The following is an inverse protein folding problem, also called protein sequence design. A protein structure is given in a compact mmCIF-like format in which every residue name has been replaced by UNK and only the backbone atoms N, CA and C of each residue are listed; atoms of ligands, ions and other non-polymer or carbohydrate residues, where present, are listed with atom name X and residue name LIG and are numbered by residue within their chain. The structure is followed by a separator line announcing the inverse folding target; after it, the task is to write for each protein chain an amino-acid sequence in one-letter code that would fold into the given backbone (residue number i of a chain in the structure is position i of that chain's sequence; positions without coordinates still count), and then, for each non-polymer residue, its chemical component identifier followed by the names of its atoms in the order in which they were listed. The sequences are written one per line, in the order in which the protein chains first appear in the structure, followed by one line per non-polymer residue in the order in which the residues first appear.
data_IF_167946582957
#
_entry.id   IF_167946582957
#
_cell.length_a   1.000
_cell.length_b   1.000
_cell.length_c   1.000
_cell.angle_alpha   90.00
_cell.angle_beta   90.00
_cell.angle_gamma   90.00
#
_symmetry.space_group_name_H-M   'P 1'
#
loop_
_entity.id
_entity.type
_entity.pdbx_description
1 polymer ?
#
# COMPACT_ATOMS: atom_id res chain seq x y z
N UNK A 1 8.55 10.28 -26.26
CA UNK A 1 6.97 10.53 -26.14
C UNK A 1 7.10 11.96 -25.45
N UNK A 2 6.65 13.32 -25.92
CA UNK A 2 6.67 14.60 -24.59
C UNK A 2 4.98 14.57 -24.60
N UNK A 3 4.31 14.16 -23.20
CA UNK A 3 2.94 14.68 -23.06
C UNK A 3 2.92 16.40 -22.14
N UNK A 4 2.50 16.51 -22.64
CA UNK A 4 2.23 18.38 -22.40
C UNK A 4 0.29 18.50 -22.13
N UNK A 5 0.46 19.10 -20.70
CA UNK A 5 -0.71 19.64 -20.40
C UNK A 5 -1.11 21.19 -19.99
N UNK A 6 -1.72 21.68 -20.64
CA UNK A 6 -1.86 23.16 -20.46
C UNK A 6 -3.53 23.49 -20.28
N UNK A 7 -3.73 24.40 -18.96
CA UNK A 7 -5.38 25.08 -19.14
C UNK A 7 -5.41 25.53 -19.75
N UNK A 8 -6.73 25.72 -20.89
CA UNK A 8 -7.16 26.43 -21.40
C UNK A 8 -8.11 27.78 -20.85
N UNK A 9 -8.89 27.55 -19.17
CA UNK A 9 -9.96 28.06 -19.21
C UNK A 9 -10.48 27.64 -17.65
N UNK A 10 -11.80 27.84 -17.61
CA UNK A 10 -12.53 27.60 -16.19
C UNK A 10 -12.53 26.04 -16.66
N UNK A 11 -12.48 24.76 -15.83
CA UNK A 11 -12.31 23.45 -15.43
C UNK A 11 -12.80 23.26 -17.13
N UNK A 12 -11.63 23.74 -17.93
CA UNK A 12 -10.87 22.73 -19.48
C UNK A 12 -9.54 22.71 -19.75
N UNK A 13 -8.64 21.92 -20.28
CA UNK A 13 -7.54 21.12 -20.05
C UNK A 13 -7.43 20.64 -21.56
N UNK A 14 -6.18 20.98 -22.15
CA UNK A 14 -5.43 20.52 -23.24
C UNK A 14 -4.22 19.65 -23.16
N UNK A 15 -4.68 18.03 -23.56
CA UNK A 15 -3.64 17.39 -23.37
C UNK A 15 -3.11 17.17 -25.00
N UNK A 16 -1.55 17.47 -24.91
CA UNK A 16 -1.00 17.24 -26.07
C UNK A 16 -0.28 15.87 -25.96
N UNK A 17 -0.49 14.82 -27.08
CA UNK A 17 0.83 13.53 -27.24
C UNK A 17 1.27 13.67 -28.49
N UNK A 18 2.48 14.01 -28.57
CA UNK A 18 2.88 14.39 -29.93
C UNK A 18 1.95 14.97 -31.26
N UNK A 19 1.45 14.37 -31.76
CA UNK A 19 0.17 15.14 -32.63
C UNK A 19 -1.26 15.16 -32.42
N UNK A 20 -1.09 14.21 -31.43
CA UNK A 20 -2.86 14.52 -30.85
C UNK A 20 -3.09 15.28 -29.81
N UNK A 21 -4.17 16.13 -30.12
CA UNK A 21 -4.23 17.26 -29.18
C UNK A 21 -5.87 16.84 -28.39
N UNK A 22 -6.17 16.90 -27.40
CA UNK A 22 -7.80 16.16 -26.77
C UNK A 22 -7.97 17.31 -25.60
N UNK A 23 -8.99 18.31 -26.01
CA UNK A 23 -9.40 19.28 -25.05
C UNK A 23 -10.14 18.24 -23.58
N UNK A 24 -10.06 18.34 -22.80
CA UNK A 24 -10.83 17.42 -21.98
C UNK A 24 -11.24 18.49 -20.72
N UNK A 25 -12.73 18.26 -20.40
CA UNK A 25 -13.30 19.13 -19.16
C UNK A 25 -13.30 18.56 -18.02
N UNK A 26 -13.47 19.24 -16.95
CA UNK A 26 -13.15 18.65 -15.50
C UNK A 26 -14.13 17.25 -14.98
N UNK A 27 -15.45 16.75 -16.33
CA UNK A 27 -15.62 15.40 -16.02
C UNK A 27 -14.61 14.11 -16.13
N UNK A 28 -14.11 14.82 -17.67
CA UNK A 28 -13.35 13.80 -17.96
C UNK A 28 -12.23 13.71 -17.49
N UNK A 29 -11.49 14.85 -17.16
CA UNK A 29 -10.30 14.65 -16.06
C UNK A 29 -10.68 13.57 -14.90
N UNK A 30 -11.69 13.63 -14.30
CA UNK A 30 -12.12 12.84 -13.40
C UNK A 30 -12.44 11.48 -13.89
N UNK A 31 -12.70 10.98 -15.22
CA UNK A 31 -12.30 10.06 -15.61
C UNK A 31 -11.35 9.24 -16.30
N UNK A 32 -10.85 10.31 -16.60
CA UNK A 32 -9.48 10.09 -16.84
C UNK A 32 -8.37 9.39 -15.62
N UNK A 33 -8.74 9.97 -14.57
CA UNK A 33 -7.55 9.97 -13.49
C UNK A 33 -8.10 8.66 -12.85
N UNK A 34 -9.82 8.25 -12.79
CA UNK A 34 -10.15 7.21 -12.61
C UNK A 34 -9.79 6.00 -13.47
N UNK A 35 -9.38 5.75 -14.64
CA UNK A 35 -9.06 5.06 -15.77
C UNK A 35 -7.76 4.42 -15.76
N UNK A 36 -6.72 5.88 -15.29
CA UNK A 36 -5.72 5.49 -15.17
C UNK A 36 -5.22 4.87 -13.97
N UNK A 37 -6.00 5.42 -12.65
CA UNK A 37 -6.05 4.79 -11.43
C UNK A 37 -5.91 2.71 -12.10
N UNK A 38 -7.48 2.87 -12.48
CA UNK A 38 -7.58 1.67 -12.57
C UNK A 38 -6.44 0.33 -13.23
N UNK A 39 -5.73 1.17 -14.23
CA UNK A 39 -4.90 0.80 -15.34
C UNK A 39 -3.81 0.84 -14.55
N UNK A 40 -3.12 1.75 -13.54
CA UNK A 40 -1.81 1.32 -12.74
C UNK A 40 -1.96 0.52 -11.62
N UNK A 41 -3.77 -0.05 -11.36
CA UNK A 41 -3.85 -0.50 -10.16
C UNK A 41 -4.55 -1.90 -10.26
N UNK A 42 -5.10 -2.28 -11.89
CA UNK A 42 -5.92 -3.36 -11.55
C UNK A 42 -7.24 -3.64 -11.62
N UNK A 43 -7.58 -2.69 -11.79
CA UNK A 43 -9.08 -2.51 -11.25
C UNK A 43 -9.67 -2.03 -10.21
N UNK A 44 -11.00 -1.79 -9.74
CA UNK A 44 -11.13 -0.94 -8.40
C UNK A 44 -10.45 -1.59 -7.15
N UNK A 45 -9.90 -1.06 -6.28
CA UNK A 45 -9.08 -1.44 -5.33
C UNK A 45 -9.83 -1.38 -4.24
N UNK A 46 -10.26 -2.29 -3.72
CA UNK A 46 -10.53 -3.11 -2.52
C UNK A 46 -9.79 -2.72 -1.51
N UNK A 47 -10.52 -3.12 -0.30
CA UNK A 47 -9.24 -2.87 0.96
C UNK A 47 -8.71 -4.47 0.88
N UNK A 48 -9.79 -5.51 0.29
CA UNK A 48 -8.54 -7.00 0.72
C UNK A 48 -7.81 -6.77 -0.73
N UNK A 49 -7.38 -6.31 -1.69
CA UNK A 49 -6.79 -6.19 -2.63
C UNK A 49 -5.20 -5.59 -2.14
N UNK A 50 -5.41 -4.37 -1.35
CA UNK A 50 -4.49 -3.38 -0.80
C UNK A 50 -3.66 -4.32 0.32
N UNK A 51 -4.86 -5.04 1.24
CA UNK A 51 -4.31 -5.80 2.16
C UNK A 51 -3.25 -7.17 1.96
N UNK A 52 -3.81 -7.91 0.12
CA UNK A 52 -3.20 -8.86 -0.25
C UNK A 52 -1.37 -8.25 -0.40
N UNK A 53 -1.39 -7.22 -1.07
CA UNK A 53 -0.82 -6.62 -1.62
C UNK A 53 0.50 -6.57 -0.69
N UNK A 54 -0.33 -5.43 0.57
CA UNK A 54 0.85 -5.40 1.48
C UNK A 54 1.62 -6.77 2.31
N UNK A 55 0.60 -7.28 2.41
CA UNK A 55 1.19 -8.85 2.98
C UNK A 55 2.37 -9.59 2.35
N UNK A 56 1.88 -9.38 0.91
CA UNK A 56 3.04 -9.76 -0.29
C UNK A 56 4.39 -9.25 -0.26
N UNK A 57 4.10 -7.34 0.12
CA UNK A 57 5.35 -6.72 0.18
C UNK A 57 6.24 -7.21 1.72
N UNK A 58 5.54 -6.79 2.67
CA UNK A 58 6.10 -7.50 3.63
C UNK A 58 6.54 -9.12 3.83
N UNK A 59 6.25 -9.94 3.11
CA UNK A 59 6.77 -11.29 3.22
C UNK A 59 7.79 -11.41 2.61
N UNK A 60 8.12 -10.41 0.94
CA UNK A 60 9.21 -10.02 0.67
C UNK A 60 10.37 -9.27 0.93
N UNK A 61 10.00 -8.48 1.54
CA UNK A 61 10.76 -7.31 2.07
C UNK A 61 12.17 -7.46 3.30
N UNK A 62 12.73 -6.94 3.39
CA UNK A 62 14.12 -7.29 3.97
C UNK A 62 13.75 -6.64 5.37
N UNK A 63 14.80 -7.88 6.60
CA UNK A 63 14.43 -7.32 8.08
C UNK A 63 14.87 -6.02 8.30
N UNK A 64 15.84 -5.09 7.83
CA UNK A 64 16.01 -4.17 7.76
C UNK A 64 14.76 -3.11 7.55
N UNK A 65 14.15 -3.16 6.17
CA UNK A 65 12.80 -2.49 5.89
C UNK A 65 11.68 -2.71 6.71
N UNK A 66 11.51 -3.86 6.94
CA UNK A 66 10.60 -4.15 8.05
C UNK A 66 10.59 -3.72 9.54
N UNK A 67 12.05 -3.37 10.05
CA UNK A 67 12.05 -2.21 11.33
C UNK A 67 12.18 -1.01 11.15
N UNK A 68 12.13 -0.72 9.83
CA UNK A 68 11.96 0.54 9.70
C UNK A 68 10.32 1.16 9.09
N UNK A 69 9.86 -0.03 8.74
CA UNK A 69 8.01 0.12 8.59
C UNK A 69 7.82 -0.01 10.07
N UNK A 70 8.24 -0.91 10.67
CA UNK A 70 7.44 -0.98 12.32
C UNK A 70 7.84 0.12 13.03
N UNK A 71 8.76 0.66 12.79
CA UNK A 71 9.21 2.00 13.71
C UNK A 71 8.46 3.34 12.77
N UNK A 72 8.35 3.26 11.59
CA UNK A 72 7.62 4.49 10.85
C UNK A 72 5.77 4.46 11.31
N UNK A 73 5.59 3.19 11.04
CA UNK A 73 4.37 2.75 11.16
C UNK A 73 3.25 3.26 12.77
N UNK A 74 1.48 3.66 12.65
CA UNK A 74 1.00 3.99 13.99
C UNK A 74 0.83 2.57 14.41
N UNK A 75 0.90 2.31 16.18
CA UNK A 75 0.44 0.86 16.37
C UNK A 75 -0.50 0.19 15.83
N UNK A 76 -1.44 1.09 15.66
CA UNK A 76 -3.19 0.86 15.81
C UNK A 76 -3.08 0.27 13.82
N UNK A 77 -2.18 0.83 13.27
CA UNK A 77 -2.02 0.47 11.85
C UNK A 77 -1.49 -1.02 11.68
N UNK A 78 -0.87 -1.56 12.50
CA UNK A 78 -0.32 -3.03 12.61
C UNK A 78 -1.10 -3.86 13.04
N UNK A 79 -1.48 -3.44 14.02
CA UNK A 79 -2.53 -4.37 14.33
C UNK A 79 -3.36 -4.27 13.73
N UNK A 80 -4.42 -3.27 12.81
CA UNK A 80 -5.41 -3.43 12.01
C UNK A 80 -4.80 -4.82 11.00
N UNK A 81 -3.68 -4.57 9.84
CA UNK A 81 -3.01 -5.38 9.53
C UNK A 81 -2.71 -6.81 9.74
N UNK A 82 -2.10 -6.96 11.28
CA UNK A 82 -2.18 -8.47 11.68
C UNK A 82 -3.30 -8.69 11.82
N UNK A 83 -4.80 -8.22 12.33
CA UNK A 83 -6.20 -8.64 12.52
C UNK A 83 -6.88 -9.05 11.37
N UNK A 84 -6.17 -8.21 10.46
CA UNK A 84 -7.00 -8.65 9.11
C UNK A 84 -6.28 -9.67 8.35
N UNK A 85 -5.16 -9.77 8.68
CA UNK A 85 -3.49 -10.94 8.06
C UNK A 85 -4.40 -12.33 9.54
N UNK A 86 -4.91 -12.47 10.18
CA UNK A 86 -4.85 -13.26 11.37
C UNK A 86 -4.98 -15.13 11.15
N UNK A 87 -5.14 -15.32 9.77
CA UNK A 87 -4.63 -16.68 8.75
C UNK A 87 -3.37 -16.88 8.52
N UNK A 88 -2.65 -15.88 7.95
CA UNK A 88 -1.45 -15.53 7.79
C UNK A 88 -0.26 -15.58 8.68
N UNK A 89 -0.04 -16.87 9.05
CA UNK A 89 1.10 -17.67 10.05
C UNK A 89 2.75 -16.67 9.18
N UNK A 90 2.76 -16.83 7.82
CA UNK A 90 4.33 -16.08 7.49
C UNK A 90 4.18 -13.99 7.56
N UNK A 91 3.36 -13.99 7.64
CA UNK A 91 2.92 -12.38 8.25
C UNK A 91 3.34 -12.04 9.49
N UNK A 92 2.81 -12.97 10.28
CA UNK A 92 2.89 -12.60 11.83
C UNK A 92 4.59 -13.07 12.24
N UNK A 93 4.97 -13.88 11.89
CA UNK A 93 6.13 -14.51 11.62
C UNK A 93 7.26 -13.08 11.58
N UNK A 94 6.90 -13.08 10.08
CA UNK A 94 8.38 -11.81 9.71
C UNK A 94 8.34 -10.75 10.73
N UNK A 95 6.60 -10.16 11.21
CA UNK A 95 6.35 -8.58 11.55
C UNK A 95 7.22 -9.52 13.24
N UNK A 96 6.76 -10.18 13.77
CA UNK A 96 7.30 -10.89 15.54
C UNK A 96 9.01 -11.02 15.18
N UNK A 97 9.72 -11.45 14.41
CA UNK A 97 10.74 -11.77 14.08
C UNK A 97 11.14 -10.05 14.39
N UNK A 98 10.97 -9.47 13.99
CA UNK A 98 11.72 -7.97 13.43
C UNK A 98 11.05 -6.61 14.80
N UNK A 99 10.16 -7.35 16.03
CA UNK A 99 9.46 -6.98 17.03
C UNK A 99 10.66 -7.38 18.39
N UNK A 100 11.10 -6.10 18.92
CA UNK A 100 11.65 -6.45 20.69
C UNK A 100 10.29 -7.71 21.37
N UNK A 101 11.24 -8.26 22.23
CA UNK A 101 9.77 -8.79 22.85
C UNK A 101 9.28 -8.22 23.77
N UNK A 102 8.93 -6.88 24.23
CA UNK A 102 8.32 -6.11 24.77
C UNK A 102 7.13 -5.80 23.40
N UNK A 103 7.70 -5.15 22.78
CA UNK A 103 6.87 -4.83 21.68
C UNK A 103 5.63 -5.81 20.92
N UNK A 104 5.98 -7.12 21.03
CA UNK A 104 5.91 -8.36 20.50
C UNK A 104 4.29 -8.76 21.58
N UNK A 105 4.51 -8.69 22.55
CA UNK A 105 3.77 -8.94 24.00
C UNK A 105 2.86 -7.68 24.10
N UNK A 106 2.61 -6.63 23.94
CA UNK A 106 1.80 -5.05 23.84
C UNK A 106 1.14 -5.71 22.55
N UNK A 107 1.60 -6.00 21.19
CA UNK A 107 0.84 -6.10 20.28
C UNK A 107 0.13 -7.40 20.57
N UNK A 108 0.41 -8.41 20.80
CA UNK A 108 -0.51 -9.59 21.02
C UNK A 108 -1.58 -9.31 22.15
N UNK A 109 -1.53 -8.74 23.14
CA UNK A 109 -2.23 -8.16 24.45
C UNK A 109 -3.57 -7.72 23.45
N UNK A 110 -2.61 -6.45 22.48
CA UNK A 110 -3.76 -5.27 21.94
C UNK A 110 -4.66 -5.97 21.32
N UNK A 111 -4.16 -6.96 20.13
CA UNK A 111 -5.06 -7.56 19.40
C UNK A 111 -5.53 -8.53 20.04
N UNK A 112 -5.82 -9.00 21.06
CA UNK A 112 -6.74 -9.82 21.79
C UNK A 112 -7.79 -9.34 22.83
N UNK A 113 -7.73 -7.99 23.20
CA UNK A 113 -8.47 -7.02 23.50
C UNK A 113 -9.39 -6.24 22.53
N UNK A 114 -8.70 -5.17 21.56
CA UNK A 114 -9.19 -4.33 21.49
C UNK A 114 -10.19 -4.90 19.94
N UNK A 115 -9.81 -6.24 19.31
CA UNK A 115 -10.88 -6.36 17.64
C UNK A 115 -11.62 -7.51 18.48
N UNK A 116 -12.25 -7.65 19.83
CA UNK A 116 -12.88 -8.57 19.90
C UNK A 116 -14.15 -9.19 19.33
N UNK A 117 -14.41 -7.97 19.05
CA UNK A 117 -16.29 -7.66 18.16
C UNK A 117 -15.57 -7.71 16.29
N UNK A 118 -14.86 -7.95 15.93
CA UNK A 118 -13.91 -7.70 14.75
C UNK A 118 -13.90 -6.13 14.21
N UNK A 119 -13.46 -5.97 13.28
CA UNK A 119 -13.03 -4.36 12.56
C UNK A 119 -14.15 -3.63 11.39
N UNK A 120 -14.08 -2.52 11.73
CA UNK A 120 -14.72 -2.07 10.66
C UNK A 120 -14.17 -1.54 9.78
N UNK A 121 -15.04 -1.96 8.42
CA UNK A 121 -14.37 -2.01 6.92
C UNK A 121 -13.36 -0.85 6.83
N UNK A 122 -14.26 0.53 7.37
CA UNK A 122 -13.62 1.65 6.68
C UNK A 122 -12.63 2.13 7.50
N UNK A 123 -12.26 1.42 8.87
CA UNK A 123 -11.20 1.34 9.81
C UNK A 123 -9.94 1.15 8.99
N UNK A 124 -10.14 -0.28 8.98
CA UNK A 124 -8.94 -1.01 8.19
C UNK A 124 -8.76 -0.27 6.84
N UNK A 125 -9.40 0.20 5.92
CA UNK A 125 -9.22 0.68 5.09
C UNK A 125 -8.54 2.00 4.76
N UNK A 126 -8.30 2.50 5.99
CA UNK A 126 -7.88 3.76 6.42
C UNK A 126 -6.21 3.42 6.67
N UNK A 127 -6.15 2.08 7.55
CA UNK A 127 -4.72 2.14 8.26
C UNK A 127 -4.47 1.48 7.34
N UNK A 128 -4.83 0.61 6.14
CA UNK A 128 -4.24 -0.15 5.00
C UNK A 128 -3.91 1.05 4.00
N UNK A 129 -4.23 2.28 4.03
CA UNK A 129 -3.83 2.90 2.96
C UNK A 129 -2.81 4.04 3.77
N UNK A 130 -2.56 4.52 4.67
CA UNK A 130 -1.86 4.82 5.69
C UNK A 130 -0.67 3.87 5.65
N UNK A 131 -0.61 2.52 5.63
CA UNK A 131 0.28 1.89 5.53
C UNK A 131 1.47 1.77 4.32
N UNK A 132 0.23 1.66 3.16
CA UNK A 132 0.63 1.51 1.73
C UNK A 132 1.44 3.09 1.52
N UNK A 133 1.19 4.27 2.03
CA UNK A 133 1.77 5.19 1.75
C UNK A 133 3.58 5.17 2.53
N UNK A 134 3.38 4.78 4.44
CA UNK A 134 4.65 4.70 4.58
C UNK A 134 5.61 3.38 3.82
N UNK A 135 5.07 2.38 3.17
CA UNK A 135 5.88 1.71 2.58
C UNK A 135 6.30 2.36 1.00
N UNK A 136 5.56 2.93 0.63
CA UNK A 136 5.96 3.59 -0.42
C UNK A 136 6.84 5.20 -0.24
N UNK A 137 6.60 5.65 1.06
CA UNK A 137 7.89 6.08 1.31
C UNK A 137 9.32 5.42 1.36
N UNK A 138 8.97 5.23 2.62
CA UNK A 138 11.02 4.09 2.85
C UNK A 138 11.56 3.30 1.50
N UNK A 139 10.92 3.38 0.59
CA UNK A 139 10.79 2.27 -0.53
C UNK A 139 11.80 3.82 -1.62
N UNK A 140 10.89 4.74 -1.59
CA UNK A 140 11.33 6.07 -2.07
C UNK A 140 12.58 6.47 -1.61
N UNK A 141 12.85 6.59 -0.54
CA UNK A 141 13.80 6.69 0.62
C UNK A 141 15.15 5.76 0.36
N UNK A 142 15.10 4.51 0.05
CA UNK A 142 16.24 3.52 -0.30
C UNK A 142 16.05 2.23 1.16
N UNK A 143 15.17 2.81 1.96
CA UNK A 143 14.74 1.96 3.15
C UNK A 143 14.30 1.19 3.20
N UNK A 144 13.59 0.47 2.58
CA UNK A 144 12.86 -0.59 2.18
C UNK A 144 12.97 -1.66 0.97
N UNK A 145 13.73 -2.68 1.23
CA UNK A 145 14.36 -3.17 -0.06
C UNK A 145 13.29 -4.92 -0.43
N UNK A 146 12.19 -4.73 -1.35
CA UNK A 146 11.67 -5.96 -1.87
C UNK A 146 12.28 -6.66 -2.63
N UNK A 147 12.85 -8.27 -1.74
CA UNK A 147 13.97 -9.11 -2.55
C UNK A 147 12.60 -10.13 -3.23
N UNK A 148 12.85 -9.34 -4.88
CA UNK A 148 12.18 -10.05 -5.84
C UNK A 148 13.36 -11.47 -5.99
N UNK A 149 12.28 -12.48 -6.10
CA UNK A 149 12.70 -14.02 -5.91
C UNK A 149 13.31 -14.20 -8.06
N UNK A 150 14.37 -13.70 -7.88
CA UNK A 150 15.12 -14.08 -9.34
C UNK A 150 14.63 -15.45 -9.05
N UNK A 151 14.00 -15.56 -10.22
CA UNK A 151 13.32 -17.07 -11.51
C UNK A 151 15.02 -17.50 -11.74
N UNK A 152 15.76 -18.37 -10.72
CA UNK A 152 16.85 -19.25 -11.05
C UNK A 152 16.10 -20.28 -11.96
N UNK A 153 15.98 -20.54 -12.78
CA UNK A 153 15.38 -21.04 -14.00
C UNK A 153 17.08 -22.06 -13.79
N UNK A 154 17.30 -22.78 -13.25
CA UNK A 154 18.53 -23.97 -13.30
C UNK A 154 17.81 -24.87 -14.28
N UNK A 155 18.87 -24.83 -15.70
CA UNK A 155 18.99 -25.99 -16.36
C UNK A 155 18.24 -26.77 -17.00
#
# INVERSE_FOLDING_TARGET
MKISAKALGKNQYLLAFDDARVTLDQSDLKQLLAQLNKLVSGGAVTPDKVQAHLIALIKAADNLGLQALLHASEPDDILMLLKAGEADKTLKDRLFANMSERARRVVEEDLAFKYKDGVPHAHLSVALARLSRTITALRGEGRLSIQSKKQTGST
#
